data_IF_051322637087
#
_entry.id   IF_051322637087
#
_cell.length_a   1.000
_cell.length_b   1.000
_cell.length_c   1.000
_cell.angle_alpha   90.00
_cell.angle_beta   90.00
_cell.angle_gamma   90.00
#
_symmetry.space_group_name_H-M   'P 1'
#
loop_
_entity.id
_entity.type
_entity.pdbx_description
1 polymer ?
#
# COMPACT_ATOMS: atom_id res chain seq x y z
N UNK A 1 10.71 9.60 -3.70
CA UNK A 1 10.59 10.32 -2.33
C UNK A 1 10.56 9.25 -1.60
N UNK A 2 11.62 9.35 -0.15
CA UNK A 2 12.23 8.29 0.79
C UNK A 2 11.56 7.65 1.85
N UNK A 3 10.88 6.77 2.07
CA UNK A 3 10.68 5.63 3.00
C UNK A 3 11.40 5.40 3.81
N UNK A 4 11.86 5.66 5.00
CA UNK A 4 12.73 4.82 5.73
C UNK A 4 11.58 3.67 7.00
N UNK A 5 12.62 2.52 6.63
CA UNK A 5 12.70 1.66 7.95
C UNK A 5 13.82 2.05 8.48
N UNK A 6 13.67 2.09 9.43
CA UNK A 6 14.85 2.59 10.56
C UNK A 6 14.64 1.67 11.52
N UNK A 7 15.66 0.78 12.39
CA UNK A 7 16.08 0.33 13.42
C UNK A 7 16.93 0.86 14.17
N UNK A 8 16.91 0.58 15.76
CA UNK A 8 17.32 1.37 16.37
C UNK A 8 17.95 0.44 17.56
N UNK A 9 19.41 0.17 17.62
CA UNK A 9 19.68 -0.51 18.64
C UNK A 9 20.39 -0.25 19.77
N UNK A 10 19.90 -0.17 20.81
CA UNK A 10 21.18 -0.13 22.28
C UNK A 10 21.60 -1.11 22.57
N UNK A 11 23.18 -0.97 22.76
CA UNK A 11 23.52 -1.99 23.37
C UNK A 11 24.37 -1.72 24.33
N UNK A 12 24.69 -2.09 25.55
CA UNK A 12 25.16 -1.79 26.90
C UNK A 12 26.47 -2.73 27.41
N UNK A 13 27.16 -3.06 27.85
CA UNK A 13 28.19 -3.44 28.84
C UNK A 13 27.65 -3.65 30.24
N UNK A 14 27.82 -5.26 30.58
CA UNK A 14 26.97 -5.50 32.01
C UNK A 14 28.09 -4.95 33.11
N UNK A 15 27.49 -4.19 34.35
CA UNK A 15 28.15 -3.82 35.31
C UNK A 15 28.28 -2.23 35.10
N UNK A 16 28.41 -1.37 34.01
CA UNK A 16 28.23 -0.46 33.94
C UNK A 16 27.01 0.53 33.24
N UNK A 17 26.87 1.10 34.14
CA UNK A 17 25.48 2.16 34.33
C UNK A 17 26.39 3.35 33.37
N UNK A 18 25.30 3.20 31.95
CA UNK A 18 26.11 4.16 31.10
C UNK A 18 26.08 5.73 31.20
N UNK A 19 25.54 6.01 32.37
CA UNK A 19 25.14 7.30 32.76
C UNK A 19 25.61 7.79 33.71
N UNK A 20 27.13 7.85 33.76
CA UNK A 20 27.69 9.16 34.82
C UNK A 20 28.36 10.18 33.89
N UNK A 21 27.85 11.18 33.88
CA UNK A 21 28.12 12.45 33.79
C UNK A 21 27.58 13.45 32.70
N UNK A 22 26.61 12.26 32.23
CA UNK A 22 26.09 13.79 31.34
C UNK A 22 26.54 13.87 29.69
N UNK A 23 27.61 12.80 29.65
CA UNK A 23 27.96 12.73 28.29
C UNK A 23 27.16 11.48 27.67
N UNK A 24 27.02 11.66 26.28
CA UNK A 24 26.87 10.55 25.17
C UNK A 24 28.17 9.57 25.31
N UNK A 25 28.19 8.54 25.52
CA UNK A 25 29.38 7.68 24.69
C UNK A 25 29.26 7.86 23.46
N UNK A 26 30.88 7.58 23.10
CA UNK A 26 30.66 7.60 21.21
C UNK A 26 29.82 6.48 20.50
N UNK A 27 29.19 6.96 20.25
CA UNK A 27 27.91 6.30 19.00
C UNK A 27 28.99 5.80 18.11
N UNK A 28 29.31 4.38 18.04
CA UNK A 28 30.47 3.61 16.93
C UNK A 28 29.13 2.53 16.70
N UNK A 29 28.46 2.72 15.44
CA UNK A 29 27.84 2.09 14.52
C UNK A 29 26.07 2.34 14.48
N UNK A 30 26.02 3.46 13.83
CA UNK A 30 23.92 3.54 13.05
C UNK A 30 24.73 2.62 11.70
N UNK A 31 23.32 1.38 12.18
CA UNK A 31 23.73 0.10 10.91
C UNK A 31 22.40 1.03 10.63
N UNK A 32 22.18 1.82 9.43
CA UNK A 32 21.21 2.22 8.44
C UNK A 32 20.33 1.23 7.41
N UNK A 33 19.41 0.29 7.79
CA UNK A 33 19.33 -1.10 7.29
C UNK A 33 18.04 0.04 5.69
N UNK A 34 18.61 0.31 4.65
CA UNK A 34 18.25 0.61 3.67
C UNK A 34 17.54 -0.80 3.04
N UNK A 35 16.44 -0.74 2.73
CA UNK A 35 15.90 -2.11 1.78
C UNK A 35 15.63 -1.18 0.51
N UNK A 36 16.79 -1.09 -0.64
CA UNK A 36 16.69 -0.56 -1.71
C UNK A 36 17.86 -0.57 -2.75
N UNK A 37 18.17 -1.35 -3.86
CA UNK A 37 19.41 -1.82 -4.25
C UNK A 37 20.39 -0.65 -4.93
N UNK A 38 21.12 -0.55 -3.97
CA UNK A 38 22.51 -0.19 -3.48
C UNK A 38 23.12 0.52 -2.24
N UNK A 39 23.96 -0.76 -1.84
CA UNK A 39 24.33 -0.12 -0.01
C UNK A 39 25.15 0.98 -0.91
N UNK A 40 24.40 2.29 -0.52
CA UNK A 40 25.25 3.71 -0.54
C UNK A 40 26.20 3.18 0.82
N UNK A 41 27.47 2.55 0.20
CA UNK A 41 28.78 2.19 0.90
C UNK A 41 29.38 3.87 1.83
N UNK A 42 28.67 4.14 2.84
CA UNK A 42 29.57 5.63 3.81
C UNK A 42 30.83 4.56 4.17
N UNK A 43 31.75 4.41 2.69
CA UNK A 43 33.13 3.92 3.35
C UNK A 43 34.21 4.67 4.68
N UNK A 44 33.09 4.38 5.61
CA UNK A 44 33.93 5.01 6.99
C UNK A 44 35.09 3.58 6.49
N UNK A 45 36.01 4.84 6.72
CA UNK A 45 37.69 4.78 6.32
C UNK A 45 37.99 3.71 7.88
N UNK A 46 38.30 2.06 7.74
CA UNK A 46 38.40 1.83 8.67
C UNK A 46 39.50 2.03 9.65
N UNK A 47 39.08 3.03 10.19
CA UNK A 47 40.43 3.15 11.78
C UNK A 47 40.86 1.65 12.15
N UNK A 48 41.92 1.35 12.30
CA UNK A 48 42.49 0.36 12.64
C UNK A 48 42.09 0.52 14.12
N UNK A 49 40.72 0.05 14.47
CA UNK A 49 40.83 0.09 15.34
C UNK A 49 40.84 -1.46 16.40
N UNK A 50 41.83 -0.95 17.63
CA UNK A 50 41.54 -1.93 19.04
C UNK A 50 39.93 -2.84 18.29
N UNK A 51 40.28 -3.71 18.41
CA UNK A 51 39.49 -5.02 18.69
C UNK A 51 38.35 -5.00 19.82
N UNK A 52 37.44 -4.22 20.23
CA UNK A 52 36.68 -4.01 21.08
C UNK A 52 36.33 -5.18 21.97
N UNK A 53 37.11 -4.96 22.93
CA UNK A 53 37.14 -6.18 24.16
C UNK A 53 35.97 -6.33 25.09
N UNK A 54 34.60 -5.80 24.89
CA UNK A 54 34.08 -5.91 25.92
C UNK A 54 32.70 -6.86 25.19
N UNK A 55 31.98 -7.55 26.32
CA UNK A 55 30.87 -8.47 25.83
C UNK A 55 29.46 -7.46 26.03
N UNK A 56 29.18 -6.71 24.99
CA UNK A 56 27.74 -6.04 24.52
C UNK A 56 26.61 -7.11 24.76
N UNK A 57 25.74 -6.59 25.29
CA UNK A 57 24.64 -6.32 25.34
C UNK A 57 23.40 -5.46 24.64
N UNK A 58 22.33 -6.33 24.06
CA UNK A 58 21.27 -5.70 23.72
C UNK A 58 20.25 -5.52 24.61
N UNK A 59 20.12 -4.38 25.11
CA UNK A 59 19.30 -3.58 26.15
C UNK A 59 17.64 -3.11 25.38
N UNK A 60 17.53 -2.79 24.12
CA UNK A 60 16.71 -2.56 23.92
C UNK A 60 16.60 -2.27 22.05
N UNK A 61 15.25 -2.06 21.54
CA UNK A 61 14.90 -1.73 20.23
C UNK A 61 13.91 -1.26 19.90
N UNK A 62 14.35 -0.08 18.82
CA UNK A 62 12.95 0.59 18.77
C UNK A 62 13.05 0.51 16.80
N UNK A 63 12.18 0.18 16.98
CA UNK A 63 11.35 -0.05 15.25
C UNK A 63 10.67 0.79 14.78
N UNK A 64 10.73 1.19 13.83
CA UNK A 64 10.32 3.10 13.27
C UNK A 64 9.37 2.19 11.88
N UNK A 65 8.58 2.56 11.26
CA UNK A 65 8.15 2.99 9.87
C UNK A 65 7.42 4.33 10.28
N UNK A 66 8.66 5.54 9.20
CA UNK A 66 8.23 6.95 9.75
C UNK A 66 8.31 7.18 8.22
N UNK A 67 7.70 8.35 7.74
CA UNK A 67 7.63 9.37 6.85
C UNK A 67 8.10 10.81 7.29
N UNK A 68 8.91 11.19 7.24
CA UNK A 68 9.71 12.56 7.65
C UNK A 68 9.42 13.54 6.24
N UNK A 69 8.31 14.36 6.70
CA UNK A 69 8.12 15.76 5.41
C UNK A 69 9.58 16.61 5.55
N UNK A 70 10.05 17.32 4.51
CA UNK A 70 10.54 18.38 4.68
C UNK A 70 10.87 19.43 5.40
N UNK A 71 11.96 19.08 6.10
CA UNK A 71 12.28 19.84 7.17
C UNK A 71 11.61 19.79 8.62
N UNK A 72 11.13 18.66 8.55
CA UNK A 72 10.38 18.04 10.16
C UNK A 72 11.87 17.17 10.66
N UNK A 73 11.11 16.74 11.98
CA UNK A 73 12.43 15.77 12.40
C UNK A 73 11.48 14.98 13.55
N UNK A 74 12.16 14.08 13.74
CA UNK A 74 11.85 12.86 14.67
C UNK A 74 13.08 13.05 15.97
N UNK A 75 13.06 13.05 16.61
CA UNK A 75 13.74 12.81 18.25
C UNK A 75 12.94 11.86 18.99
N UNK A 76 14.56 10.80 19.29
CA UNK A 76 14.58 9.84 20.03
C UNK A 76 15.67 10.55 21.63
N UNK A 77 14.96 9.97 22.90
CA UNK A 77 16.11 9.91 23.88
C UNK A 77 16.32 8.43 24.28
N UNK A 78 17.71 8.08 24.72
CA UNK A 78 17.85 6.96 25.78
C UNK A 78 17.48 7.27 27.06
N UNK A 79 16.21 6.87 27.82
CA UNK A 79 16.00 7.40 29.23
C UNK A 79 16.73 6.61 30.17
N UNK A 80 16.50 6.98 31.30
CA UNK A 80 16.77 6.21 32.85
C UNK A 80 16.96 4.74 32.39
N UNK A 81 17.88 3.53 32.74
CA UNK A 81 17.14 2.46 32.60
C UNK A 81 17.45 1.51 31.30
N UNK A 82 18.04 2.28 30.39
CA UNK A 82 18.20 1.30 29.02
C UNK A 82 17.15 1.31 28.01
N UNK A 83 16.45 2.34 28.02
CA UNK A 83 15.52 2.10 27.24
C UNK A 83 15.45 3.35 26.09
N UNK A 84 15.18 3.02 25.48
CA UNK A 84 15.04 4.01 23.45
C UNK A 84 13.61 4.89 23.88
N UNK A 85 13.51 5.88 24.05
CA UNK A 85 12.45 6.96 23.90
C UNK A 85 11.83 7.64 22.94
N UNK A 86 11.17 7.89 22.35
CA UNK A 86 10.40 8.82 21.67
C UNK A 86 9.83 9.88 22.16
N UNK A 87 10.81 11.23 21.94
CA UNK A 87 10.41 12.54 22.79
C UNK A 87 9.90 13.62 21.41
N UNK A 88 10.44 13.06 20.55
CA UNK A 88 9.15 13.82 19.28
C UNK A 88 8.95 13.28 18.22
N UNK A 89 7.40 13.41 17.41
CA UNK A 89 7.26 12.58 16.73
C UNK A 89 6.62 13.58 15.77
N UNK A 90 6.63 13.68 14.67
CA UNK A 90 6.33 15.09 13.45
C UNK A 90 4.26 14.21 13.50
N UNK A 91 3.40 15.19 13.22
CA UNK A 91 1.97 15.00 13.22
C UNK A 91 2.02 13.92 12.01
N UNK A 92 0.87 12.58 11.85
CA UNK A 92 0.74 12.03 11.18
C UNK A 92 0.36 12.76 9.78
N UNK A 93 -0.24 14.03 10.10
CA UNK A 93 -1.14 14.61 9.03
C UNK A 93 -2.84 14.04 8.58
N UNK A 94 -2.81 12.92 9.05
CA UNK A 94 -3.67 11.73 9.17
C UNK A 94 -4.97 12.41 9.84
N UNK A 95 -6.65 12.95 8.99
CA UNK A 95 -7.67 12.68 9.80
C UNK A 95 -8.10 11.48 10.52
N UNK A 96 -8.66 11.51 11.64
CA UNK A 96 -9.36 10.13 12.24
C UNK A 96 -10.23 9.19 11.35
N UNK A 97 -10.80 9.62 10.15
CA UNK A 97 -11.08 8.16 9.28
C UNK A 97 -9.93 8.10 8.41
N UNK A 98 -8.70 8.66 8.27
CA UNK A 98 -8.15 8.03 7.07
C UNK A 98 -7.39 7.22 8.10
N UNK A 99 -6.84 6.96 9.66
CA UNK A 99 -6.23 6.02 10.43
C UNK A 99 -7.51 4.58 10.87
N UNK A 100 -8.72 5.37 10.76
CA UNK A 100 -9.33 4.05 10.33
C UNK A 100 -9.86 3.35 9.40
N UNK A 101 -10.18 4.21 8.37
CA UNK A 101 -9.89 3.49 6.95
C UNK A 101 -8.20 2.52 6.44
N UNK A 102 -7.07 2.88 7.61
CA UNK A 102 -6.34 1.81 7.56
C UNK A 102 -6.29 1.04 8.09
N UNK A 103 -6.96 1.13 9.51
CA UNK A 103 -7.25 -0.46 10.23
C UNK A 103 -8.42 -1.33 9.63
N UNK A 104 -8.99 -0.97 8.48
CA UNK A 104 -9.75 -1.49 7.55
C UNK A 104 -9.44 -2.17 6.81
N UNK A 105 -8.22 -1.71 6.30
CA UNK A 105 -7.74 -1.98 4.90
C UNK A 105 -6.85 -3.61 5.15
N UNK A 106 -6.65 -4.09 3.74
CA UNK A 106 -5.69 -5.52 3.66
C UNK A 106 -4.01 -4.99 4.64
N UNK A 107 -3.79 -5.91 5.23
CA UNK A 107 -2.40 -5.48 6.05
C UNK A 107 -1.22 -4.80 4.66
N UNK A 108 -1.38 -5.45 3.52
CA UNK A 108 -0.61 -5.68 2.47
C UNK A 108 -0.33 -4.00 1.68
N UNK A 109 -1.78 -3.41 1.86
CA UNK A 109 -1.91 -1.97 1.41
C UNK A 109 -1.48 -1.18 2.24
N UNK A 110 -1.19 -1.33 3.30
CA UNK A 110 -1.64 -0.14 4.54
C UNK A 110 -0.33 1.04 4.70
N UNK A 111 0.74 0.53 3.75
CA UNK A 111 1.96 1.43 4.08
C UNK A 111 1.95 2.31 2.97
N UNK A 112 1.32 1.80 1.87
CA UNK A 112 1.50 2.49 0.94
C UNK A 112 0.08 3.30 0.15
N UNK A 113 -1.06 2.72 1.26
CA UNK A 113 -2.47 3.88 1.88
C UNK A 113 -2.10 4.97 2.65
N UNK A 114 -0.56 4.57 3.93
CA UNK A 114 -0.85 5.46 4.53
C UNK A 114 -0.07 6.79 3.69
N UNK A 115 1.14 6.42 3.13
CA UNK A 115 2.12 7.74 1.82
C UNK A 115 0.88 8.07 1.66
N UNK A 116 0.23 7.48 0.78
CA UNK A 116 -0.34 8.23 -0.02
C UNK A 116 -1.39 9.31 0.80
N UNK A 117 -2.07 8.72 1.44
CA UNK A 117 -3.18 9.50 2.44
C UNK A 117 -2.54 10.85 2.63
N UNK A 118 -1.41 10.05 3.30
CA UNK A 118 -0.19 11.72 3.79
C UNK A 118 0.10 12.65 2.99
N UNK A 119 -0.25 12.76 1.09
CA UNK A 119 -0.04 13.27 0.49
C UNK A 119 -1.38 13.91 -0.16
N UNK A 120 -2.44 13.40 0.53
CA UNK A 120 -3.32 14.04 0.49
C UNK A 120 -4.01 15.46 1.33
N UNK A 121 -4.56 16.40 0.80
CA UNK A 121 -5.29 17.46 1.87
C UNK A 121 -6.56 16.59 2.45
N UNK A 122 -7.06 16.76 3.58
CA UNK A 122 -7.98 17.21 4.59
C UNK A 122 -9.12 16.13 4.37
N UNK A 123 -9.49 17.10 3.25
CA UNK A 123 -10.89 16.87 2.39
C UNK A 123 -11.08 15.69 1.69
N UNK A 124 -9.83 15.26 0.86
CA UNK A 124 -9.83 13.75 0.27
C UNK A 124 -9.20 12.93 0.92
N UNK A 125 -8.80 13.08 2.02
CA UNK A 125 -8.12 11.87 2.94
C UNK A 125 -9.78 11.60 3.54
N UNK A 126 -10.66 12.81 3.83
CA UNK A 126 -12.35 11.91 4.36
C UNK A 126 -13.19 11.19 3.15
N UNK A 127 -12.95 11.87 1.85
CA UNK A 127 -13.27 11.51 0.92
C UNK A 127 -13.07 10.09 0.77
N UNK A 128 -11.89 9.54 1.02
CA UNK A 128 -11.93 8.02 0.06
C UNK A 128 -11.56 7.33 1.37
N UNK A 129 -10.90 7.81 2.79
CA UNK A 129 -11.36 6.92 4.12
C UNK A 129 -13.14 6.58 3.78
N UNK A 130 -14.00 7.55 3.88
CA UNK A 130 -15.14 6.97 3.76
C UNK A 130 -15.61 5.56 3.07
N UNK A 131 -15.30 5.92 1.62
CA UNK A 131 -15.42 4.90 0.82
C UNK A 131 -14.61 3.32 1.22
N UNK A 132 -13.74 3.51 1.95
CA UNK A 132 -12.40 2.02 2.49
C UNK A 132 -13.60 1.75 3.78
N UNK A 133 -14.36 2.93 4.77
CA UNK A 133 -14.61 1.72 5.66
C UNK A 133 -15.95 1.80 5.48
N UNK A 134 -17.04 1.55 4.57
CA UNK A 134 -18.02 1.51 4.44
C UNK A 134 -18.25 1.67 2.90
N UNK A 135 -17.79 0.56 2.33
CA UNK A 135 -18.36 0.21 0.68
C UNK A 135 -19.56 -0.29 0.58
N UNK A 136 -20.81 -0.08 -0.68
CA UNK A 136 -21.85 -0.54 -0.29
C UNK A 136 -21.48 -2.44 -0.42
N UNK A 137 -20.44 -2.67 -0.50
CA UNK A 137 -19.87 -4.47 -0.50
C UNK A 137 -18.74 -4.58 0.27
N UNK A 138 -18.77 -5.79 0.95
CA UNK A 138 -17.17 -5.33 1.83
C UNK A 138 -16.10 -6.32 0.98
N UNK A 139 -16.47 -6.99 0.12
CA UNK A 139 -15.57 -7.70 -0.81
C UNK A 139 -15.24 -6.91 -2.07
N UNK A 140 -15.73 -4.87 -1.76
CA UNK A 140 -14.91 -3.68 -2.76
C UNK A 140 -13.60 -3.07 -1.94
N UNK A 141 -13.33 -3.59 -0.53
CA UNK A 141 -12.97 -2.69 0.16
C UNK A 141 -11.39 -3.17 -0.40
N UNK A 142 -10.97 -3.67 -0.45
CA UNK A 142 -9.59 -4.10 -0.95
C UNK A 142 -8.85 -3.89 -2.10
N UNK A 143 -10.15 -3.72 -3.39
CA UNK A 143 -10.20 -2.68 -4.64
C UNK A 143 -9.89 -1.28 -4.54
N UNK A 144 -10.72 -1.12 -3.75
CA UNK A 144 -10.90 0.74 -3.43
C UNK A 144 -9.71 0.90 -2.27
N UNK A 145 -9.60 0.07 -1.53
CA UNK A 145 -8.39 0.78 -0.95
C UNK A 145 -6.65 0.18 -1.66
N UNK A 146 -6.99 -0.48 -2.45
CA UNK A 146 -5.64 -0.50 -2.97
C UNK A 146 -5.77 0.37 -4.13
N UNK A 147 -6.45 0.89 -4.86
CA UNK A 147 -7.03 1.99 -5.74
C UNK A 147 -6.40 3.29 -5.07
N UNK A 148 -6.84 3.78 -4.18
CA UNK A 148 -6.54 5.01 -3.56
C UNK A 148 -5.12 4.97 -3.11
N UNK A 149 -4.65 3.71 -2.60
CA UNK A 149 -2.72 3.39 -2.64
C UNK A 149 -2.15 3.77 -3.49
N UNK A 150 -2.53 3.35 -4.76
CA UNK A 150 -1.96 3.13 -5.83
C UNK A 150 -2.16 4.27 -6.86
N UNK A 151 -3.36 5.40 -7.10
CA UNK A 151 -3.45 5.80 -7.85
C UNK A 151 -2.82 7.40 -7.64
N UNK A 152 -1.95 8.26 -8.24
CA UNK A 152 -1.14 9.38 -7.83
C UNK A 152 -1.94 10.62 -7.35
N UNK A 153 -2.00 10.84 -6.26
CA UNK A 153 -2.60 11.83 -4.97
C UNK A 153 -2.67 13.55 -6.31
N UNK A 154 -1.95 13.39 -6.78
CA UNK A 154 -2.03 14.69 -7.90
C UNK A 154 -3.53 14.28 -8.83
N UNK A 155 -4.02 13.02 -9.13
CA UNK A 155 -4.98 12.46 -9.82
C UNK A 155 -6.22 12.80 -8.90
N UNK A 156 -6.01 12.19 -7.59
CA UNK A 156 -6.89 12.02 -6.45
C UNK A 156 -7.62 13.29 -5.79
N UNK A 157 -6.58 14.27 -6.00
CA UNK A 157 -7.11 15.91 -5.49
C UNK A 157 -7.30 16.62 -6.65
N UNK A 158 -7.44 15.98 -7.63
CA UNK A 158 -7.77 16.91 -9.20
C UNK A 158 -9.28 17.73 -9.28
N UNK A 159 -9.43 18.73 -9.19
CA UNK A 159 -11.04 18.79 -9.19
C UNK A 159 -12.04 17.89 -10.36
N UNK A 160 -11.29 18.03 -11.26
CA UNK A 160 -12.18 17.27 -12.63
C UNK A 160 -12.01 15.64 -12.38
N UNK A 161 -11.51 15.01 -11.08
CA UNK A 161 -11.06 13.39 -10.89
C UNK A 161 -12.81 13.21 -10.38
N UNK A 162 -13.56 12.79 -10.61
CA UNK A 162 -14.42 12.07 -9.86
C UNK A 162 -14.11 10.65 -8.49
N UNK A 163 -14.50 11.12 -7.38
CA UNK A 163 -13.93 10.01 -6.77
C UNK A 163 -14.72 8.89 -6.72
N UNK A 164 -16.40 9.02 -6.89
CA UNK A 164 -17.26 7.88 -7.23
C UNK A 164 -16.60 7.17 -8.12
N UNK A 165 -15.67 6.66 -9.72
CA UNK A 165 -14.94 5.94 -9.96
C UNK A 165 -14.26 5.28 -9.10
N UNK A 166 -13.89 5.11 -8.10
CA UNK A 166 -13.47 3.94 -7.24
C UNK A 166 -14.09 3.20 -7.59
N UNK A 167 -15.18 3.34 -6.70
CA UNK A 167 -16.16 2.51 -6.47
C UNK A 167 -17.03 1.86 -7.45
N UNK A 168 -17.50 2.83 -8.88
CA UNK A 168 -17.95 2.49 -10.20
C UNK A 168 -16.93 1.37 -10.50
N UNK A 169 -15.70 1.52 -10.60
CA UNK A 169 -14.37 0.56 -10.56
C UNK A 169 -14.39 -0.63 -10.37
N UNK A 170 -14.52 -0.61 -8.86
CA UNK A 170 -14.90 -1.73 -7.97
C UNK A 170 -16.46 -2.62 -8.39
N UNK A 171 -17.21 -1.85 -8.29
CA UNK A 171 -18.50 -2.24 -9.01
C UNK A 171 -18.51 -3.52 -10.60
N UNK A 172 -17.94 -2.79 -11.29
CA UNK A 172 -17.60 -2.92 -12.74
C UNK A 172 -16.82 -4.07 -12.95
N UNK A 173 -15.75 -4.87 -11.92
CA UNK A 173 -15.37 -6.19 -11.61
C UNK A 173 -15.86 -7.02 -10.85
N UNK A 174 -16.98 -7.14 -9.93
CA UNK A 174 -17.65 -8.22 -9.62
C UNK A 174 -18.93 -8.42 -10.49
N UNK A 175 -19.56 -6.75 -11.63
CA UNK A 175 -20.67 -7.69 -12.52
C UNK A 175 -19.88 -8.03 -13.23
N UNK A 176 -19.02 -7.85 -13.79
CA UNK A 176 -18.02 -8.71 -15.12
C UNK A 176 -17.94 -9.78 -14.91
N UNK A 177 -17.49 -10.43 -13.45
CA UNK A 177 -17.38 -11.82 -12.59
C UNK A 177 -18.56 -12.55 -12.78
N UNK A 178 -20.01 -11.72 -12.55
CA UNK A 178 -21.08 -12.59 -12.29
C UNK A 178 -21.43 -12.92 -13.94
N UNK A 179 -20.80 -12.39 -14.49
CA UNK A 179 -21.64 -12.30 -16.52
C UNK A 179 -20.73 -13.22 -16.99
N UNK A 180 -19.44 -13.80 -17.01
CA UNK A 180 -18.47 -14.25 -17.52
C UNK A 180 -18.03 -16.06 -17.12
N UNK A 181 -18.67 -17.00 -17.45
CA UNK A 181 -18.23 -18.52 -17.44
C UNK A 181 -16.63 -18.89 -17.50
N UNK A 182 -15.84 -18.39 -17.92
CA UNK A 182 -14.63 -18.61 -17.63
C UNK A 182 -13.73 -17.96 -16.70
N UNK A 183 -13.98 -17.38 -16.24
CA UNK A 183 -13.51 -16.64 -14.91
C UNK A 183 -13.89 -16.46 -13.36
N UNK A 184 -13.28 -16.30 -12.50
CA UNK A 184 -13.90 -16.05 -11.18
C UNK A 184 -12.85 -14.96 -10.35
N UNK A 185 -13.47 -14.53 -9.88
CA UNK A 185 -13.26 -13.61 -9.16
C UNK A 185 -13.33 -14.01 -7.48
N UNK A 186 -12.03 -14.43 -6.96
CA UNK A 186 -11.97 -15.24 -5.64
C UNK A 186 -11.58 -14.59 -4.64
N UNK A 187 -11.93 -14.81 -3.59
CA UNK A 187 -11.58 -13.69 -2.14
C UNK A 187 -11.66 -14.48 -1.27
N UNK A 188 -10.07 -14.48 -0.89
CA UNK A 188 -9.69 -14.92 0.47
C UNK A 188 -9.41 -14.22 1.64
N UNK A 189 -9.86 -14.76 3.09
CA UNK A 189 -9.63 -14.55 4.44
C UNK A 189 -8.45 -14.37 4.61
N UNK A 190 -7.44 -13.74 4.73
CA UNK A 190 -6.23 -14.34 5.79
C UNK A 190 -5.91 -13.91 7.51
N UNK A 191 -4.86 -14.58 8.20
CA UNK A 191 -5.09 -14.23 9.23
C UNK A 191 -4.86 -12.52 10.08
N UNK A 192 -5.90 -12.23 10.62
CA UNK A 192 -5.82 -11.04 11.38
C UNK A 192 -6.21 -9.98 10.16
N UNK A 193 -7.12 -9.70 9.83
CA UNK A 193 -7.48 -9.01 8.85
C UNK A 193 -7.18 -8.60 7.33
N UNK A 194 -5.82 -9.38 7.29
CA UNK A 194 -5.35 -9.49 5.83
C UNK A 194 -6.05 -10.52 4.72
N UNK A 195 -7.15 -9.87 3.82
CA UNK A 195 -7.67 -10.41 2.89
C UNK A 195 -7.53 -9.84 1.22
N UNK A 196 -7.55 -10.75 0.80
CA UNK A 196 -7.05 -9.87 -0.74
C UNK A 196 -7.85 -10.87 -1.75
N UNK A 197 -8.42 -10.65 -2.95
CA UNK A 197 -8.78 -11.51 -4.07
C UNK A 197 -7.96 -11.43 -5.04
N UNK A 198 -8.75 -12.26 -5.87
CA UNK A 198 -7.32 -12.55 -7.46
C UNK A 198 -8.39 -13.53 -8.33
N UNK A 199 -8.20 -13.76 -9.49
CA UNK A 199 -8.58 -13.76 -10.67
C UNK A 199 -8.42 -15.82 -10.94
N UNK A 200 -9.36 -17.12 -10.38
CA UNK A 200 -9.57 -17.45 -10.99
C UNK A 200 -9.91 -18.02 -12.65
N UNK A 201 -9.19 -18.63 -13.53
CA UNK A 201 -9.30 -18.45 -14.83
C UNK A 201 -9.68 -20.40 -15.63
N UNK A 202 -10.76 -20.36 -15.49
CA UNK A 202 -10.60 -21.89 -16.16
C UNK A 202 -10.45 -21.88 -17.97
N UNK A 203 -9.45 -22.98 -17.81
CA UNK A 203 -8.90 -22.91 -19.44
C UNK A 203 -8.55 -24.30 -19.84
N UNK A 204 -8.74 -24.42 -20.92
CA UNK A 204 -8.27 -25.82 -21.77
C UNK A 204 -7.07 -26.05 -21.85
N UNK A 205 -6.93 -27.67 -20.70
CA UNK A 205 -5.54 -28.37 -21.62
C UNK A 205 -5.96 -29.63 -21.45
N UNK A 206 -5.28 -30.01 -22.95
CA UNK A 206 -5.54 -31.24 -23.32
C UNK A 206 -6.44 -31.61 -23.63
N UNK A 207 -7.24 -30.87 -23.72
CA UNK A 207 -9.02 -31.32 -23.89
C UNK A 207 -9.62 -31.68 -22.69
N UNK A 208 -9.51 -31.29 -21.18
CA UNK A 208 -9.42 -31.00 -19.81
C UNK A 208 -9.86 -29.44 -19.34
N UNK A 209 -10.65 -29.23 -18.27
CA UNK A 209 -11.12 -27.79 -17.82
C UNK A 209 -10.07 -27.82 -16.11
N UNK A 210 -8.78 -26.97 -16.52
CA UNK A 210 -8.11 -26.89 -15.23
C UNK A 210 -8.47 -25.47 -14.57
N UNK A 211 -8.37 -25.34 -13.68
CA UNK A 211 -8.56 -24.00 -12.62
C UNK A 211 -6.97 -23.24 -12.82
N UNK A 212 -7.18 -21.88 -13.52
CA UNK A 212 -5.63 -21.66 -13.16
C UNK A 212 -5.57 -20.40 -12.30
N UNK A 213 -5.46 -20.12 -11.06
CA UNK A 213 -4.98 -18.65 -10.43
C UNK A 213 -4.25 -18.07 -10.73
N UNK A 214 -4.19 -16.63 -10.76
CA UNK A 214 -3.45 -15.33 -10.79
C UNK A 214 -2.92 -15.27 -10.02
N UNK A 215 -1.82 -14.82 -9.43
CA UNK A 215 -1.13 -14.16 -8.50
C UNK A 215 -1.85 -12.97 -8.37
N UNK A 216 -1.86 -12.53 -6.72
CA UNK A 216 -2.77 -11.31 -6.23
C UNK A 216 -2.02 -9.79 -6.83
N UNK A 217 -0.65 -9.94 -7.36
CA UNK A 217 -0.26 -8.39 -7.57
C UNK A 217 -0.29 -8.39 -9.10
N UNK A 218 -1.08 -9.31 -10.04
CA UNK A 218 -0.85 -8.91 -11.31
C UNK A 218 -2.69 -8.71 -11.43
N UNK A 219 -3.38 -9.44 -10.64
CA UNK A 219 -4.70 -8.71 -10.27
C UNK A 219 -5.31 -7.52 -9.97
N UNK A 220 -4.72 -7.20 -9.55
CA UNK A 220 -4.63 -5.56 -8.25
C UNK A 220 -3.74 -4.21 -9.67
N UNK A 221 -2.44 -4.96 -9.96
CA UNK A 221 -2.19 -3.92 -11.28
C UNK A 221 -2.77 -3.89 -12.15
N UNK A 222 -2.91 -5.21 -13.05
CA UNK A 222 -3.54 -4.93 -14.18
C UNK A 222 -4.75 -5.07 -14.44
N UNK A 223 -5.57 -5.18 -13.71
CA UNK A 223 -7.12 -6.17 -13.80
C UNK A 223 -7.74 -4.78 -12.95
N UNK A 224 -7.50 -4.59 -11.53
CA UNK A 224 -8.38 -3.83 -10.74
C UNK A 224 -7.89 -2.16 -10.94
N UNK A 225 -6.58 -1.90 -11.04
CA UNK A 225 -5.86 -0.61 -11.56
C UNK A 225 -6.84 0.18 -12.65
N UNK A 226 -7.50 1.57 -12.14
CA UNK A 226 -8.30 2.30 -13.31
C UNK A 226 -7.61 2.53 -14.13
N UNK A 227 -6.17 2.93 -14.10
CA UNK A 227 -5.15 3.65 -15.53
C UNK A 227 -4.48 2.61 -15.99
N UNK A 228 -4.30 2.63 -17.37
CA UNK A 228 -3.36 1.69 -17.64
C UNK A 228 -1.79 2.43 -18.27
N UNK A 229 -2.13 3.88 -18.51
CA UNK A 229 -0.30 4.48 -18.89
C UNK A 229 -0.73 5.82 -18.55
N UNK A 230 -0.57 6.78 -19.00
CA UNK A 230 -0.07 7.94 -18.86
C UNK A 230 -1.67 9.21 -18.51
N UNK A 231 -2.66 8.00 -18.70
CA UNK A 231 -4.18 9.06 -18.98
C UNK A 231 -4.75 9.00 -17.26
N UNK A 232 -5.43 10.10 -16.84
CA UNK A 232 -6.09 10.15 -15.60
C UNK A 232 -7.57 9.51 -16.15
N UNK A 233 -7.83 8.14 -15.27
CA UNK A 233 -9.01 7.74 -14.91
C UNK A 233 -10.55 8.93 -15.23
N UNK A 234 -11.24 8.71 -15.81
CA UNK A 234 -12.53 9.57 -16.17
C UNK A 234 -13.38 8.87 -16.16
N UNK A 235 -14.75 9.93 -16.04
CA UNK A 235 -16.50 9.24 -15.68
C UNK A 235 -16.97 10.66 -15.88
N UNK A 236 -16.70 11.95 -16.76
CA UNK A 236 -17.27 12.88 -16.95
C UNK A 236 -17.79 13.03 -18.41
N UNK A 237 -18.95 14.29 -18.48
CA UNK A 237 -19.14 14.49 -19.90
C UNK A 237 -17.97 14.25 -20.78
N UNK A 238 -16.47 14.59 -20.97
CA UNK A 238 -15.71 14.30 -21.92
C UNK A 238 -15.63 12.80 -22.81
N UNK A 239 -16.20 11.78 -21.87
CA UNK A 239 -15.94 10.24 -21.63
C UNK A 239 -17.43 9.95 -21.92
N UNK A 240 -18.32 10.67 -21.73
CA UNK A 240 -19.99 10.74 -22.54
C UNK A 240 -20.57 10.20 -20.70
N UNK A 241 -20.16 10.40 -19.78
CA UNK A 241 -20.58 9.92 -18.37
C UNK A 241 -20.15 8.81 -18.25
N UNK A 242 -19.13 7.90 -18.72
CA UNK A 242 -19.40 6.20 -18.48
C UNK A 242 -17.30 5.65 -18.36
N UNK A 243 -17.45 5.47 -17.06
CA UNK A 243 -16.14 4.22 -16.94
C UNK A 243 -15.75 3.97 -18.13
N UNK A 244 -14.48 3.83 -18.71
CA UNK A 244 -13.92 2.63 -19.66
C UNK A 244 -13.88 1.23 -19.32
N UNK A 245 -14.48 0.82 -18.19
CA UNK A 245 -14.74 -0.62 -18.19
C UNK A 245 -15.54 -0.79 -18.88
N UNK A 246 -16.97 -0.25 -18.05
CA UNK A 246 -18.64 -0.14 -18.62
C UNK A 246 -18.31 -0.03 -19.72
N UNK A 247 -18.35 1.15 -20.64
CA UNK A 247 -17.98 1.78 -21.97
C UNK A 247 -17.59 0.13 -22.98
N UNK A 248 -16.00 -0.29 -22.37
CA UNK A 248 -15.87 -1.28 -23.27
C UNK A 248 -16.80 -2.53 -23.87
N UNK A 249 -17.56 -2.77 -22.64
CA UNK A 249 -18.13 -4.14 -22.26
C UNK A 249 -19.68 -4.25 -22.36
N UNK A 250 -20.30 -3.14 -22.36
CA UNK A 250 -21.67 -2.47 -22.18
C UNK A 250 -22.42 -1.45 -23.55
N UNK A 251 -21.29 -0.85 -23.93
CA UNK A 251 -21.65 -0.10 -25.01
C UNK A 251 -20.80 -0.95 -26.65
N UNK A 252 -21.58 -0.73 -27.66
CA UNK A 252 -21.26 -0.29 -28.74
C UNK A 252 -21.97 0.27 -29.78
N UNK A 253 -21.21 1.01 -30.82
CA UNK A 253 -21.39 1.56 -32.07
C UNK A 253 -22.83 0.86 -32.78
N UNK A 254 -23.51 1.72 -33.41
CA UNK A 254 -24.57 1.03 -34.21
C UNK A 254 -23.95 0.07 -35.34
N UNK A 255 -24.40 -0.90 -35.32
CA UNK A 255 -23.57 -1.91 -36.65
C UNK A 255 -23.02 -2.56 -35.68
N UNK A 256 -22.57 -2.39 -34.76
CA UNK A 256 -21.33 -3.75 -34.02
C UNK A 256 -22.29 -4.32 -32.42
N UNK A 257 -21.55 -5.54 -32.20
CA UNK A 257 -22.81 -6.58 -31.27
C UNK A 257 -21.68 -5.97 -29.97
N UNK A 258 -22.19 -5.85 -29.02
CA UNK A 258 -21.73 -5.92 -27.77
C UNK A 258 -20.91 -6.98 -28.07
N UNK A 259 -19.83 -6.63 -27.10
CA UNK A 259 -18.18 -7.25 -26.80
C UNK A 259 -18.61 -8.22 -25.48
N UNK A 260 -19.62 -7.68 -24.57
CA UNK A 260 -19.95 -8.52 -23.83
C UNK A 260 -20.69 -9.76 -24.32
N UNK A 261 -21.56 -9.42 -25.20
CA UNK A 261 -22.55 -10.34 -25.85
C UNK A 261 -21.13 -11.60 -26.73
N UNK A 262 -20.24 -11.18 -27.09
CA UNK A 262 -19.47 -11.85 -27.89
C UNK A 262 -18.56 -13.02 -26.63
N UNK A 263 -18.09 -12.28 -25.61
CA UNK A 263 -17.14 -12.58 -24.66
C UNK A 263 -18.26 -13.74 -23.69
N UNK A 264 -19.50 -13.95 -23.27
CA UNK A 264 -20.21 -14.39 -22.62
C UNK A 264 -20.07 -15.66 -23.30
N UNK A 265 -20.23 -15.65 -24.66
CA UNK A 265 -20.33 -16.46 -25.29
C UNK A 265 -19.32 -17.55 -25.14
N UNK A 266 -18.09 -17.48 -25.00
CA UNK A 266 -16.94 -18.17 -25.02
C UNK A 266 -17.04 -19.24 -23.61
N UNK A 267 -18.07 -19.98 -24.04
CA UNK A 267 -17.98 -21.40 -22.98
C UNK A 267 -17.17 -22.44 -23.02
N UNK A 268 -16.21 -22.80 -22.27
CA UNK A 268 -15.85 -23.98 -22.25
C UNK A 268 -16.29 -25.59 -22.15
N UNK A 269 -15.87 -26.00 -23.11
CA UNK A 269 -16.43 -27.37 -23.36
C UNK A 269 -16.20 -28.45 -22.75
#
# INVERSE_FOLDING_TARGET
MISWLISFQLLSIPGKTVFTDGRIPDVRGIELATTYEEPLQLELSPQEGLKDTYEWVLCDTLNLALHLPQQERAAFSVGRGDQINMTYMPDSGLVTLAVEALDVAPQWVRDELFDNFQRLDSTYQEIYAQMIIDPPEERFRDEIAFTVAHVSPEILQDSTFDPQLLLVNAEFLYRNDDSLDFVDIVDYDGPGDDYYSTVCYRVQVEGDTVERELEPYYYYFYIVHPQLSDESPRMDEYVYNKFWREYLLYEADSGYPLLMEKIRSARLL
#
